data_IF_877595863174
#
_entry.id   IF_877595863174
#
_cell.length_a   1.000
_cell.length_b   1.000
_cell.length_c   1.000
_cell.angle_alpha   90.00
_cell.angle_beta   90.00
_cell.angle_gamma   90.00
#
_symmetry.space_group_name_H-M   'P 1'
#
loop_
_entity.id
_entity.type
_entity.pdbx_description
1 polymer ?
#
# COMPACT_ATOMS: atom_id res chain seq x y z
N UNK A 1 14.20 -23.02 -37.40
CA UNK A 1 14.87 -22.19 -36.18
C UNK A 1 13.61 -22.00 -35.53
N UNK A 2 13.54 -22.65 -34.26
CA UNK A 2 12.79 -21.90 -32.88
C UNK A 2 12.71 -20.46 -32.62
N UNK A 3 12.51 -19.53 -32.34
CA UNK A 3 12.50 -18.40 -32.09
C UNK A 3 13.04 -18.61 -30.70
N UNK A 4 14.33 -17.75 -30.41
CA UNK A 4 14.98 -17.70 -28.97
C UNK A 4 13.51 -17.44 -28.09
N UNK A 5 13.60 -17.67 -27.54
CA UNK A 5 12.72 -17.35 -26.09
C UNK A 5 13.79 -16.92 -25.00
N UNK A 6 14.34 -15.50 -25.21
CA UNK A 6 14.26 -15.06 -23.69
C UNK A 6 13.74 -15.71 -22.76
N UNK A 7 14.47 -16.69 -21.74
CA UNK A 7 14.07 -17.07 -20.85
C UNK A 7 13.81 -16.07 -19.81
N UNK A 8 13.12 -15.59 -19.10
CA UNK A 8 12.41 -14.89 -17.50
C UNK A 8 13.99 -15.14 -17.06
N UNK A 9 15.12 -13.90 -16.54
CA UNK A 9 15.70 -14.45 -16.22
C UNK A 9 15.65 -15.18 -14.76
N UNK A 10 15.82 -16.65 -14.29
CA UNK A 10 15.83 -17.11 -13.06
C UNK A 10 16.57 -17.04 -12.56
N UNK A 11 16.36 -17.07 -10.93
CA UNK A 11 17.10 -16.52 -9.90
C UNK A 11 17.35 -18.06 -9.32
N UNK A 12 17.94 -18.38 -8.91
CA UNK A 12 18.96 -20.11 -8.09
C UNK A 12 19.19 -18.85 -6.65
N UNK A 13 19.11 -19.83 -5.45
CA UNK A 13 19.79 -19.78 -4.30
C UNK A 13 19.97 -20.84 -3.76
N UNK A 14 21.31 -21.12 -3.21
CA UNK A 14 21.66 -22.31 -2.67
C UNK A 14 21.20 -22.31 -1.55
N UNK A 15 20.96 -23.99 -0.44
CA UNK A 15 20.21 -24.19 0.76
C UNK A 15 20.97 -23.46 2.00
N UNK A 16 21.89 -23.28 1.61
CA UNK A 16 22.87 -22.09 2.43
C UNK A 16 22.66 -21.09 2.66
N UNK A 17 22.00 -20.41 1.96
CA UNK A 17 21.84 -18.86 1.67
C UNK A 17 20.33 -18.93 2.02
N UNK A 18 19.23 -19.71 2.04
CA UNK A 18 18.14 -19.94 2.18
C UNK A 18 18.21 -20.41 3.97
N UNK A 19 19.40 -21.02 4.50
CA UNK A 19 19.69 -21.33 6.09
C UNK A 19 19.75 -19.91 6.84
N UNK A 20 21.13 -19.27 6.17
CA UNK A 20 21.80 -18.39 6.78
C UNK A 20 20.24 -16.92 6.59
N UNK A 21 19.44 -16.99 5.84
CA UNK A 21 18.12 -16.04 5.76
C UNK A 21 17.40 -16.65 6.86
N UNK A 22 17.37 -17.86 6.87
CA UNK A 22 16.11 -18.41 7.56
C UNK A 22 16.75 -18.07 9.64
N UNK A 23 17.74 -18.26 9.53
CA UNK A 23 18.49 -18.05 10.95
C UNK A 23 19.22 -16.79 11.36
N UNK A 24 18.89 -16.21 10.71
CA UNK A 24 18.50 -14.61 11.25
C UNK A 24 17.56 -14.33 10.70
N UNK A 25 16.44 -14.64 11.04
CA UNK A 25 14.88 -14.13 10.41
C UNK A 25 14.46 -13.08 9.05
N UNK A 26 15.28 -13.17 8.24
CA UNK A 26 15.53 -12.69 6.99
C UNK A 26 14.58 -12.89 6.10
N UNK A 27 13.51 -12.86 5.50
CA UNK A 27 12.49 -13.27 4.55
C UNK A 27 13.29 -13.30 2.61
N UNK A 28 12.69 -14.52 2.11
CA UNK A 28 13.12 -14.00 1.09
C UNK A 28 11.99 -14.20 0.42
N UNK A 29 11.67 -13.40 -0.82
CA UNK A 29 10.61 -12.94 -1.15
C UNK A 29 10.65 -13.22 -3.23
N UNK A 30 9.78 -13.57 -3.77
CA UNK A 30 10.11 -13.86 -4.97
C UNK A 30 9.12 -12.89 -6.28
N UNK A 31 9.84 -12.34 -6.74
CA UNK A 31 8.24 -11.05 -7.11
C UNK A 31 8.52 -11.79 -8.52
N UNK A 32 7.35 -11.13 -9.27
CA UNK A 32 6.48 -11.23 -10.63
C UNK A 32 7.18 -10.10 -11.34
N UNK A 33 8.22 -10.29 -12.37
CA UNK A 33 9.00 -9.15 -13.23
C UNK A 33 7.95 -8.25 -13.87
N UNK A 34 6.43 -9.09 -14.35
CA UNK A 34 5.01 -7.86 -14.98
C UNK A 34 4.93 -6.78 -13.94
N UNK A 35 4.40 -7.52 -12.84
CA UNK A 35 3.37 -6.62 -11.71
C UNK A 35 4.86 -6.36 -10.48
N UNK A 36 5.30 -7.16 -10.01
CA UNK A 36 6.18 -6.53 -8.93
C UNK A 36 5.42 -7.68 -7.71
N UNK A 37 4.53 -8.27 -7.91
CA UNK A 37 4.01 -8.67 -6.77
C UNK A 37 4.60 -10.45 -6.72
N UNK A 38 4.95 -10.83 -5.24
CA UNK A 38 5.23 -11.88 -4.85
C UNK A 38 4.85 -12.58 -5.27
N UNK A 39 5.23 -14.32 -5.69
CA UNK A 39 4.81 -15.56 -6.66
C UNK A 39 4.99 -16.43 -5.14
N UNK A 40 5.82 -16.01 -4.50
CA UNK A 40 6.39 -17.00 -3.66
C UNK A 40 7.00 -16.45 -2.44
N UNK A 41 7.36 -16.71 -0.95
CA UNK A 41 7.87 -16.07 0.54
C UNK A 41 8.58 -16.86 0.95
N UNK A 42 9.69 -17.06 1.51
CA UNK A 42 10.45 -18.10 2.39
C UNK A 42 10.45 -17.64 3.73
N UNK A 43 9.85 -18.23 4.82
CA UNK A 43 10.10 -17.57 5.98
C UNK A 43 10.61 -19.02 6.92
N UNK A 44 11.12 -18.53 8.35
CA UNK A 44 11.92 -19.11 9.13
C UNK A 44 10.53 -19.90 10.18
N UNK A 45 11.21 -21.23 10.00
CA UNK A 45 10.03 -22.07 10.76
C UNK A 45 9.56 -21.57 12.36
N UNK A 46 10.54 -21.40 13.06
CA UNK A 46 10.39 -20.48 14.59
C UNK A 46 9.61 -19.63 14.70
N UNK A 47 8.59 -19.05 13.78
CA UNK A 47 7.91 -17.92 14.19
C UNK A 47 6.44 -18.87 15.07
N UNK A 48 6.38 -19.29 16.29
CA UNK A 48 5.90 -20.03 17.15
C UNK A 48 4.93 -19.31 18.04
N UNK A 49 4.45 -17.73 17.89
CA UNK A 49 3.61 -17.20 18.49
C UNK A 49 2.26 -16.78 17.91
N UNK A 50 2.19 -17.31 17.26
CA UNK A 50 1.06 -16.43 16.05
C UNK A 50 -0.21 -17.20 16.07
N UNK A 51 -0.65 -18.86 16.98
CA UNK A 51 -2.12 -19.12 16.80
C UNK A 51 -3.02 -18.37 17.41
N UNK A 52 -3.04 -17.96 18.99
CA UNK A 52 -3.58 -17.06 18.96
C UNK A 52 -3.74 -15.86 18.77
N UNK A 53 -3.11 -15.36 18.29
CA UNK A 53 -3.12 -13.75 17.52
C UNK A 53 -4.49 -14.21 16.38
N UNK A 54 -3.89 -15.26 15.20
CA UNK A 54 -4.56 -15.83 14.49
C UNK A 54 -6.26 -15.99 14.93
N UNK A 55 -6.34 -17.13 15.66
CA UNK A 55 -7.68 -16.83 16.32
C UNK A 55 -8.40 -15.77 16.92
N UNK A 56 -8.14 -14.99 17.42
CA UNK A 56 -8.13 -13.75 17.87
C UNK A 56 -8.70 -12.73 16.61
N UNK A 57 -8.18 -12.53 15.45
CA UNK A 57 -8.17 -11.93 14.36
C UNK A 57 -9.52 -12.58 13.75
N UNK A 58 -9.25 -14.20 13.81
CA UNK A 58 -10.31 -14.72 12.99
C UNK A 58 -12.01 -14.30 13.50
N UNK A 59 -11.93 -14.55 15.18
CA UNK A 59 -12.85 -13.71 15.74
C UNK A 59 -13.44 -12.84 15.61
N UNK A 60 -12.74 -11.54 15.95
CA UNK A 60 -12.83 -10.14 15.33
C UNK A 60 -13.58 -9.67 14.29
N UNK A 61 -13.76 -10.70 13.05
CA UNK A 61 -14.81 -10.84 12.01
C UNK A 61 -15.88 -10.45 12.22
N UNK A 62 -16.13 -11.44 13.10
CA UNK A 62 -17.49 -11.66 13.44
C UNK A 62 -17.83 -10.60 14.82
N UNK A 63 -17.18 -9.66 14.91
CA UNK A 63 -17.68 -8.61 16.07
C UNK A 63 -17.11 -6.85 15.68
N UNK A 64 -17.76 -6.15 16.49
CA UNK A 64 -17.34 -4.70 16.18
C UNK A 64 -16.02 -4.26 15.80
N UNK A 65 -14.76 -5.44 16.36
CA UNK A 65 -13.44 -4.58 16.01
C UNK A 65 -13.58 -4.93 14.41
N UNK A 66 -13.80 -5.74 13.83
CA UNK A 66 -13.52 -5.91 12.21
C UNK A 66 -14.30 -4.86 11.50
N UNK A 67 -15.06 -4.04 11.76
CA UNK A 67 -15.52 -3.02 11.42
C UNK A 67 -14.67 -1.57 11.82
N UNK A 68 -14.59 -1.60 13.28
CA UNK A 68 -13.57 -0.62 13.80
C UNK A 68 -12.24 -0.84 12.67
N UNK A 69 -11.58 -1.52 12.09
CA UNK A 69 -10.51 -1.67 11.63
C UNK A 69 -10.83 -1.26 10.23
N UNK A 70 -12.17 -1.28 9.31
CA UNK A 70 -12.19 -1.54 8.06
C UNK A 70 -12.33 -0.07 7.86
N UNK A 71 -12.98 0.53 8.82
CA UNK A 71 -13.70 2.41 8.74
C UNK A 71 -12.28 3.34 9.49
N UNK A 72 -11.38 2.19 10.38
CA UNK A 72 -9.96 2.99 10.40
C UNK A 72 -9.16 2.90 8.54
N UNK A 73 -8.73 1.84 8.17
CA UNK A 73 -7.82 1.73 7.40
C UNK A 73 -8.89 2.50 6.22
N UNK A 74 -10.06 2.32 5.78
CA UNK A 74 -10.71 3.41 4.64
C UNK A 74 -10.51 5.19 5.58
N UNK A 75 -10.31 5.45 6.34
CA UNK A 75 -10.09 6.75 7.28
C UNK A 75 -8.76 7.22 7.07
N UNK A 76 -8.05 6.25 7.12
CA UNK A 76 -6.38 6.08 6.78
C UNK A 76 -6.08 6.61 5.87
N UNK A 77 -6.55 5.87 4.50
CA UNK A 77 -6.19 5.99 3.40
C UNK A 77 -6.72 7.72 2.73
N UNK A 78 -8.16 7.61 2.81
CA UNK A 78 -8.73 8.76 2.81
C UNK A 78 -7.84 10.23 3.25
N UNK A 79 -7.93 10.21 4.65
CA UNK A 79 -6.80 11.57 5.48
C UNK A 79 -5.51 11.19 4.78
N UNK A 80 -4.63 10.47 3.63
CA UNK A 80 -3.78 10.47 3.29
C UNK A 80 -3.67 10.64 1.80
N UNK A 81 -4.62 10.59 1.33
CA UNK A 81 -4.64 11.01 0.13
C UNK A 81 -4.93 12.60 0.00
N UNK A 82 -5.77 12.95 0.81
CA UNK A 82 -5.99 14.46 1.03
C UNK A 82 -4.98 15.45 1.58
N UNK A 83 -3.89 14.99 2.04
CA UNK A 83 -2.88 14.91 2.57
C UNK A 83 -1.77 15.13 1.57
N UNK A 84 -1.50 14.10 0.56
CA UNK A 84 -1.02 14.19 -0.63
C UNK A 84 -1.18 15.20 -0.90
N UNK A 85 -2.51 15.41 -1.64
CA UNK A 85 -3.08 16.56 -2.22
C UNK A 85 -2.71 18.05 -1.94
N UNK A 86 -2.63 18.02 -0.50
CA UNK A 86 -2.36 19.53 0.56
C UNK A 86 -0.87 19.65 -0.05
N UNK A 87 -0.05 18.66 0.23
CA UNK A 87 1.30 18.79 -0.17
C UNK A 87 2.23 19.14 -1.04
N UNK A 88 0.75 18.56 -2.62
CA UNK A 88 1.05 19.29 -3.44
C UNK A 88 0.85 20.69 -3.79
N UNK A 89 -0.37 21.20 -3.26
CA UNK A 89 -0.51 22.39 -3.21
C UNK A 89 0.25 23.28 -2.57
N UNK A 90 1.40 23.14 -1.89
CA UNK A 90 1.63 23.88 -0.34
C UNK A 90 2.70 25.19 -0.84
N UNK A 91 3.24 24.64 -2.25
CA UNK A 91 4.29 25.26 -2.41
C UNK A 91 4.32 25.93 -4.11
N UNK A 92 2.54 25.47 -4.45
CA UNK A 92 1.82 26.55 -4.99
C UNK A 92 1.10 27.34 -5.29
N UNK A 93 0.69 28.06 -3.97
CA UNK A 93 -0.23 29.27 -3.77
C UNK A 93 0.57 30.84 -4.56
N UNK A 94 1.44 30.45 -4.46
CA UNK A 94 2.32 32.05 -5.63
C UNK A 94 2.52 31.37 -6.74
N UNK A 95 2.87 30.41 -7.39
CA UNK A 95 3.47 29.87 -8.59
C UNK A 95 2.86 29.59 -9.50
N UNK A 96 1.37 28.58 -9.15
CA UNK A 96 0.26 28.35 -9.69
C UNK A 96 -1.15 28.36 -8.81
N UNK A 97 -1.38 29.64 -8.32
CA UNK A 97 -2.90 29.50 -7.85
C UNK A 97 -4.07 29.47 -8.36
N UNK A 98 -4.34 28.73 -9.81
CA UNK A 98 -5.32 28.24 -9.93
C UNK A 98 -4.92 26.82 -9.70
N UNK A 99 -4.03 25.97 -10.00
CA UNK A 99 -4.17 24.45 -9.30
C UNK A 99 -3.61 24.44 -7.84
N UNK A 100 -3.17 25.42 -6.98
CA UNK A 100 -3.51 25.59 -5.80
C UNK A 100 -4.48 25.58 -5.20
N UNK A 101 -5.76 26.35 -5.73
CA UNK A 101 -7.03 26.21 -5.09
C UNK A 101 -7.68 24.66 -5.60
N UNK A 102 -7.51 24.46 -6.78
CA UNK A 102 -8.30 22.95 -7.20
C UNK A 102 -7.48 21.80 -6.43
N UNK A 103 -6.35 21.49 -6.04
CA UNK A 103 -5.80 20.71 -5.56
C UNK A 103 -6.34 21.02 -4.32
N UNK A 104 -6.40 21.98 -3.68
CA UNK A 104 -6.92 22.31 -2.17
C UNK A 104 -8.06 21.94 -1.97
N UNK A 105 -9.52 22.23 -2.82
CA UNK A 105 -10.87 21.53 -3.47
C UNK A 105 -10.56 20.46 -3.08
N UNK A 106 -9.79 19.79 -4.12
CA UNK A 106 -9.60 17.96 -4.48
C UNK A 106 -9.28 17.66 -3.13
N UNK A 107 -8.76 18.01 -1.84
CA UNK A 107 -7.94 17.72 -0.81
C UNK A 107 -9.47 17.69 0.26
N UNK A 108 -10.18 18.63 0.31
CA UNK A 108 -11.64 18.48 0.84
C UNK A 108 -12.23 17.51 0.36
N UNK A 109 -12.71 17.12 -1.08
CA UNK A 109 -13.44 16.78 -1.76
C UNK A 109 -13.41 14.90 -1.35
N UNK A 110 -12.09 14.42 -1.40
CA UNK A 110 -11.88 13.44 -0.97
C UNK A 110 -12.15 13.17 0.46
N UNK A 111 -12.38 13.39 1.33
CA UNK A 111 -12.57 13.35 2.30
C UNK A 111 -14.45 13.51 2.93
N UNK A 112 -15.28 13.95 1.73
CA UNK A 112 -16.31 14.31 2.13
C UNK A 112 -17.45 12.86 2.21
N UNK A 113 -16.46 11.56 1.71
CA UNK A 113 -17.55 10.56 2.08
C UNK A 113 -17.26 9.95 3.75
N UNK A 114 -16.35 10.46 4.17
CA UNK A 114 -15.44 10.21 5.19
C UNK A 114 -16.74 10.17 6.69
N UNK A 115 -17.56 11.14 6.90
CA UNK A 115 -18.48 11.59 7.97
C UNK A 115 -19.43 10.04 7.90
N UNK A 116 -19.88 9.62 6.68
CA UNK A 116 -20.85 9.01 6.87
C UNK A 116 -20.70 7.49 6.89
N UNK A 117 -19.28 7.18 6.19
CA UNK A 117 -18.97 5.88 6.77
C UNK A 117 -18.67 5.62 7.93
N UNK A 118 -17.96 7.03 8.85
CA UNK A 118 -17.52 6.87 10.38
C UNK A 118 -18.85 6.64 11.23
N UNK A 119 -19.51 6.96 10.58
CA UNK A 119 -21.11 5.98 11.37
C UNK A 119 -21.79 5.46 11.37
N UNK A 120 -21.31 4.17 10.61
CA UNK A 120 -21.18 2.91 10.55
C UNK A 120 -21.02 1.85 11.91
N UNK A 121 -22.28 1.22 12.39
CA UNK A 121 -21.56 0.30 13.22
C UNK A 121 -22.62 -1.27 13.29
N UNK A 122 -21.94 -1.54 14.60
CA UNK A 122 -22.02 -3.08 14.44
C UNK A 122 -20.84 -3.77 13.93
N UNK A 123 -21.24 -5.08 14.21
CA UNK A 123 -20.08 -5.68 13.09
C UNK A 123 -20.43 -6.09 11.70
N UNK A 124 -19.16 -6.29 11.13
CA UNK A 124 -18.65 -6.04 9.67
C UNK A 124 -19.65 -6.88 8.89
N UNK A 125 -20.26 -6.62 7.98
CA UNK A 125 -21.11 -7.41 6.87
C UNK A 125 -21.28 -6.80 5.50
N UNK A 126 -22.10 -7.27 4.48
CA UNK A 126 -21.83 -7.01 3.19
C UNK A 126 -22.15 -5.65 2.97
N UNK A 127 -24.01 -4.90 3.87
CA UNK A 127 -23.65 -3.50 3.48
C UNK A 127 -22.72 -2.73 4.30
N UNK A 128 -22.48 -3.05 5.28
CA UNK A 128 -21.14 -2.00 6.14
C UNK A 128 -20.11 -1.91 5.27
N UNK A 129 -19.19 -3.57 4.40
CA UNK A 129 -18.51 -3.38 3.59
C UNK A 129 -18.74 -2.43 2.14
N UNK A 130 -19.75 -2.78 1.61
CA UNK A 130 -20.02 -2.05 0.02
C UNK A 130 -20.12 -0.83 0.71
N UNK A 131 -20.68 -0.03 1.88
CA UNK A 131 -20.42 1.33 2.27
C UNK A 131 -19.49 1.95 2.13
N UNK A 132 -18.41 1.24 2.58
CA UNK A 132 -17.22 1.63 3.24
C UNK A 132 -16.12 1.71 1.25
N UNK A 133 -16.23 0.49 0.75
CA UNK A 133 -15.53 0.76 -0.35
C UNK A 133 -16.20 1.38 -1.17
N UNK A 134 -17.69 1.82 -1.26
CA UNK A 134 -18.35 2.80 -1.88
C UNK A 134 -17.51 4.21 -1.77
N UNK A 135 -17.31 4.54 -0.04
CA UNK A 135 -16.81 5.59 0.63
C UNK A 135 -15.45 5.91 -0.43
N UNK A 136 -14.60 5.07 -0.25
CA UNK A 136 -13.25 4.91 -0.87
C UNK A 136 -12.87 5.08 -1.92
N UNK A 137 -14.19 4.45 -3.47
CA UNK A 137 -13.86 4.98 -4.42
C UNK A 137 -14.23 5.99 -5.34
N UNK A 138 -14.85 6.81 -4.71
CA UNK A 138 -15.18 8.22 -4.91
C UNK A 138 -14.14 8.61 -4.09
N UNK A 139 -13.99 8.97 -3.05
CA UNK A 139 -12.25 9.86 -2.84
C UNK A 139 -11.14 9.11 -3.46
N UNK A 140 -10.96 8.12 -4.45
CA UNK A 140 -10.10 7.54 -5.02
C UNK A 140 -10.63 8.10 -6.28
N UNK A 141 -11.45 8.20 -6.69
CA UNK A 141 -11.58 8.77 -8.28
C UNK A 141 -11.34 10.55 -7.80
N UNK A 142 -11.82 10.77 -7.11
CA UNK A 142 -11.37 12.68 -6.95
C UNK A 142 -9.97 12.65 -6.85
N UNK A 143 -9.21 11.55 -6.05
CA UNK A 143 -8.08 12.02 -5.53
C UNK A 143 -7.17 11.80 -7.41
N UNK A 144 -7.49 10.61 -7.75
CA UNK A 144 -6.90 10.20 -9.60
C UNK A 144 -7.30 11.18 -9.93
N UNK A 145 -8.06 12.01 -10.38
CA UNK A 145 -7.90 13.25 -10.87
C UNK A 145 -7.55 14.29 -10.81
N UNK A 146 -7.35 14.49 -9.45
CA UNK A 146 -6.23 15.90 -9.27
C UNK A 146 -4.87 15.11 -9.29
N UNK A 147 -4.39 14.06 -8.83
CA UNK A 147 -3.03 13.63 -9.71
C UNK A 147 -2.80 13.76 -10.34
N UNK A 148 -3.80 13.37 -11.65
CA UNK A 148 -3.74 13.42 -13.44
C UNK A 148 -3.35 14.54 -13.71
N UNK A 149 -3.43 15.73 -12.82
CA UNK A 149 -2.98 16.86 -13.48
C UNK A 149 -1.47 17.66 -12.60
N UNK A 150 -1.13 17.04 -11.71
CA UNK A 150 0.41 16.76 -11.26
C UNK A 150 1.64 15.82 -12.28
N UNK A 151 0.63 15.08 -13.04
CA UNK A 151 1.74 14.36 -14.03
C UNK A 151 2.14 14.66 -14.93
N UNK A 152 3.42 14.91 -15.86
CA UNK A 152 4.23 14.98 -16.91
C UNK A 152 3.23 15.06 -18.02
N UNK A 153 2.70 16.00 -19.03
CA UNK A 153 1.85 15.34 -20.09
C UNK A 153 2.93 14.48 -21.13
N UNK A 154 4.01 14.64 -20.91
CA UNK A 154 4.83 13.49 -21.58
C UNK A 154 4.52 12.01 -21.80
N UNK A 155 3.88 11.42 -20.16
CA UNK A 155 3.65 10.30 -20.14
C UNK A 155 2.37 9.85 -20.59
N UNK A 156 1.78 10.97 -21.20
CA UNK A 156 -0.21 10.51 -21.44
C UNK A 156 -0.80 9.91 -20.52
N UNK A 157 -0.73 9.74 -19.33
CA UNK A 157 -1.04 9.13 -18.41
C UNK A 157 -2.55 9.49 -17.91
N UNK A 158 -3.72 7.86 -18.68
CA UNK A 158 -4.90 8.26 -18.83
C UNK A 158 -5.68 8.61 -17.53
N UNK A 159 -5.13 8.67 -15.97
CA UNK A 159 -5.17 8.23 -14.86
C UNK A 159 -4.99 6.88 -14.43
N UNK A 160 -5.77 6.14 -12.90
CA UNK A 160 -5.67 5.46 -12.01
C UNK A 160 -6.19 3.95 -12.82
N UNK A 161 -5.20 3.28 -13.81
CA UNK A 161 -5.47 1.78 -14.13
C UNK A 161 -4.56 0.76 -13.37
N UNK A 162 -5.76 -0.26 -12.55
CA UNK A 162 -5.19 -0.94 -11.65
C UNK A 162 -4.80 -2.53 -12.80
N UNK A 163 -5.71 -2.75 -13.45
CA UNK A 163 -5.76 -4.50 -14.04
C UNK A 163 -5.36 -3.96 -15.41
N UNK A 164 -4.59 -4.59 -16.00
CA UNK A 164 -4.56 -4.51 -17.43
C UNK A 164 -3.68 -3.21 -17.62
N UNK A 165 -3.32 -2.32 -16.78
CA UNK A 165 -2.77 -1.33 -17.66
C UNK A 165 -1.24 -1.14 -18.41
N UNK A 166 -1.05 -0.88 -19.31
CA UNK A 166 0.00 -0.59 -20.19
C UNK A 166 0.69 0.36 -20.60
N UNK A 167 0.43 1.37 -19.92
CA UNK A 167 1.11 2.87 -19.48
C UNK A 167 2.08 2.72 -18.65
N UNK A 168 2.70 3.37 -18.97
CA UNK A 168 4.18 3.68 -18.22
C UNK A 168 4.18 4.14 -16.48
N UNK A 169 3.18 5.21 -16.51
CA UNK A 169 2.91 5.04 -14.91
C UNK A 169 2.16 4.33 -14.35
N UNK A 170 1.07 3.99 -14.77
CA UNK A 170 0.51 3.03 -14.01
C UNK A 170 1.19 1.53 -13.75
N UNK A 171 1.64 1.52 -15.13
CA UNK A 171 3.25 0.03 -14.59
C UNK A 171 4.15 1.00 -14.03
N UNK A 172 4.85 1.80 -13.71
CA UNK A 172 5.10 2.33 -12.25
C UNK A 172 4.87 1.86 -10.59
N UNK A 173 3.61 2.25 -10.68
CA UNK A 173 2.70 2.68 -9.76
C UNK A 173 2.35 0.95 -8.97
N UNK A 174 2.21 0.24 -9.89
CA UNK A 174 1.89 -0.99 -9.56
C UNK A 174 2.97 -1.72 -8.85
N UNK A 175 4.22 -1.54 -10.01
CA UNK A 175 5.49 -2.25 -9.47
C UNK A 175 5.77 -1.60 -7.91
N UNK A 176 5.59 -0.33 -7.71
CA UNK A 176 5.96 0.42 -6.33
C UNK A 176 5.37 -0.58 -4.83
N UNK A 177 3.87 -0.27 -5.61
CA UNK A 177 2.55 -1.04 -4.51
C UNK A 177 2.91 -2.72 -4.88
N UNK A 178 3.71 -3.33 -5.15
CA UNK A 178 3.84 -4.74 -4.93
C UNK A 178 5.19 -4.80 -4.21
N UNK A 179 5.90 -3.84 -4.32
CA UNK A 179 7.33 -4.10 -3.32
C UNK A 179 6.40 -3.56 -1.67
N UNK A 180 5.89 -2.83 -1.96
CA UNK A 180 5.11 -2.11 -0.73
C UNK A 180 4.49 -3.42 -0.16
N UNK A 181 3.94 -4.03 -0.91
CA UNK A 181 3.00 -5.13 -0.77
C UNK A 181 3.45 -6.02 0.07
N UNK A 182 4.52 -6.28 -0.29
CA UNK A 182 5.87 -7.44 -0.05
C UNK A 182 5.98 -6.74 1.51
N UNK A 183 6.46 -5.84 1.55
CA UNK A 183 6.60 -5.43 2.89
C UNK A 183 5.81 -5.13 4.17
N UNK A 184 4.37 -4.87 3.84
CA UNK A 184 2.99 -5.08 4.56
C UNK A 184 3.04 -6.67 4.91
N UNK A 185 2.99 -7.62 4.06
CA UNK A 185 2.54 -9.25 4.36
C UNK A 185 4.00 -9.25 5.33
N UNK A 186 5.24 -8.84 5.27
CA UNK A 186 5.97 -9.47 6.10
C UNK A 186 5.55 -8.69 7.81
N UNK A 187 5.39 -7.70 7.79
CA UNK A 187 5.10 -7.18 9.13
C UNK A 187 3.77 -7.59 9.70
N UNK A 188 2.99 -8.07 8.98
CA UNK A 188 1.72 -8.76 9.64
C UNK A 188 1.90 -10.25 9.65
N UNK A 189 2.99 -11.05 8.88
CA UNK A 189 3.46 -12.11 9.68
C UNK A 189 4.47 -12.03 11.02
N UNK A 190 5.33 -11.27 10.89
CA UNK A 190 5.68 -10.84 12.35
C UNK A 190 5.47 -10.59 13.32
N UNK A 191 4.05 -10.37 13.19
CA UNK A 191 3.11 -9.26 14.00
C UNK A 191 2.12 -10.81 14.59
N UNK A 192 1.99 -12.01 13.74
CA UNK A 192 1.75 -13.12 13.85
C UNK A 192 0.03 -13.20 13.65
N UNK A 193 -0.39 -12.45 12.73
CA UNK A 193 -1.63 -11.94 12.05
C UNK A 193 -1.21 -12.76 10.51
N UNK A 194 -2.67 -13.27 10.13
CA UNK A 194 -2.80 -14.01 9.20
C UNK A 194 -3.22 -13.32 7.38
N UNK A 195 -2.36 -12.74 7.14
CA UNK A 195 -2.30 -11.88 5.76
C UNK A 195 -3.44 -12.30 4.91
N UNK A 196 -3.98 -13.35 4.61
CA UNK A 196 -5.29 -13.03 3.82
C UNK A 196 -6.78 -13.33 4.50
N UNK A 197 -6.60 -12.96 5.82
CA UNK A 197 -8.00 -12.93 6.44
C UNK A 197 -7.86 -10.92 7.10
N UNK A 198 -8.51 -10.52 5.99
CA UNK A 198 -8.82 -9.13 5.94
C UNK A 198 -10.50 -8.83 6.47
N UNK A 199 -10.54 -7.64 6.42
CA UNK A 199 -12.10 -7.11 7.30
C UNK A 199 -12.18 -6.42 6.23
N UNK A 200 -11.41 -5.37 5.47
CA UNK A 200 -12.83 -4.81 4.34
C UNK A 200 -12.21 -5.40 2.85
N UNK A 201 -11.45 -6.01 2.50
CA UNK A 201 -11.20 -6.76 1.52
C UNK A 201 -11.23 -8.26 1.54
N UNK A 202 -11.90 -8.70 2.90
CA UNK A 202 -12.28 -9.64 3.28
C UNK A 202 -13.28 -10.59 1.62
N UNK A 203 -12.89 -12.07 1.77
CA UNK A 203 -13.68 -12.85 0.90
C UNK A 203 -13.62 -12.92 -0.05
N UNK A 204 -12.12 -13.07 -0.89
CA UNK A 204 -11.97 -12.40 -2.26
C UNK A 204 -11.02 -13.83 -1.97
N UNK A 205 -11.39 -15.13 -2.80
CA UNK A 205 -10.60 -16.07 -2.89
C UNK A 205 -8.85 -15.68 -3.52
N UNK A 206 -8.10 -16.25 -3.00
CA UNK A 206 -6.75 -16.22 -3.37
C UNK A 206 -5.88 -14.75 -3.27
N UNK A 207 -6.62 -13.52 -2.37
CA UNK A 207 -6.26 -12.47 -2.05
C UNK A 207 -5.57 -12.27 -0.82
N UNK A 208 -4.24 -11.66 -0.35
CA UNK A 208 -4.30 -11.56 0.55
C UNK A 208 -4.89 -10.31 1.99
N UNK A 209 -6.14 -10.42 1.84
CA UNK A 209 -7.16 -9.19 2.15
C UNK A 209 -6.43 -8.27 2.98
N UNK A 210 -6.15 -8.91 4.44
CA UNK A 210 -5.64 -8.34 5.50
C UNK A 210 -4.21 -7.38 4.90
N UNK A 211 -3.46 -7.60 4.33
CA UNK A 211 -2.36 -7.15 3.10
C UNK A 211 -2.85 -5.75 2.45
N UNK A 212 -3.82 -6.20 1.23
CA UNK A 212 -4.49 -5.49 0.90
C UNK A 212 -5.39 -4.31 1.78
N UNK A 213 -5.91 -4.25 3.22
CA UNK A 213 -6.29 -3.43 3.98
C UNK A 213 -5.05 -2.62 4.56
N UNK A 214 -4.08 -3.21 5.27
CA UNK A 214 -2.82 -2.20 5.99
C UNK A 214 -2.57 -1.29 4.92
N UNK A 215 -1.65 -2.42 4.13
CA UNK A 215 -1.69 -1.15 2.58
C UNK A 215 -1.77 0.56 2.04
N UNK A 216 -3.67 -0.06 2.55
CA UNK A 216 -3.79 1.40 2.71
C UNK A 216 -3.24 2.53 3.37
N UNK A 217 -3.21 2.02 4.46
CA UNK A 217 -2.64 3.64 5.30
C UNK A 217 -1.25 3.99 4.33
N UNK A 218 -0.05 3.07 3.42
CA UNK A 218 1.10 3.49 3.28
C UNK A 218 0.98 4.04 1.90
N UNK A 219 0.09 3.84 1.00
CA UNK A 219 0.29 3.75 -0.29
C UNK A 219 0.58 5.55 -0.87
N UNK A 220 -0.44 6.17 -0.38
CA UNK A 220 0.06 7.94 -0.56
C UNK A 220 1.72 8.18 0.29
N UNK A 221 1.98 7.31 1.35
CA UNK A 221 3.31 7.85 2.08
C UNK A 221 4.86 7.34 1.58
N UNK A 222 4.69 5.99 0.90
CA UNK A 222 5.54 5.77 0.58
C UNK A 222 5.66 5.84 -1.10
N UNK A 223 4.36 4.95 -2.02
CA UNK A 223 4.67 4.90 -2.93
C UNK A 223 3.77 6.22 -4.04
N UNK A 224 2.73 6.75 -3.79
CA UNK A 224 2.28 8.30 -4.98
C UNK A 224 3.32 9.18 -4.52
N UNK A 225 3.80 9.58 -3.17
CA UNK A 225 4.44 10.73 -2.98
C UNK A 225 6.16 10.57 -3.80
N UNK A 226 6.46 9.20 -3.82
CA UNK A 226 7.98 8.78 -4.48
C UNK A 226 8.14 8.67 -5.44
N UNK A 227 6.78 8.31 -6.43
CA UNK A 227 6.80 8.02 -7.90
C UNK A 227 6.14 9.09 -8.39
N UNK A 228 5.40 9.62 -8.04
CA UNK A 228 4.68 11.10 -8.48
C UNK A 228 5.70 12.43 -8.26
N UNK A 229 6.72 12.04 -7.26
CA UNK A 229 7.80 13.06 -7.07
C UNK A 229 9.14 12.92 -8.20
N UNK A 230 9.31 11.65 -8.27
CA UNK A 230 10.10 11.08 -9.19
C UNK A 230 9.75 11.31 -11.35
N UNK A 231 8.61 10.99 -11.08
CA UNK A 231 8.42 11.32 -12.95
C UNK A 231 8.17 12.67 -13.06
N UNK A 232 8.15 14.10 -11.81
CA UNK A 232 8.39 15.15 -12.00
C UNK A 232 9.83 15.87 -12.03
N UNK A 233 10.70 14.55 -11.70
CA UNK A 233 11.92 15.29 -11.94
C UNK A 233 12.59 14.31 -12.91
N UNK A 234 11.72 14.37 -14.18
CA UNK A 234 12.28 13.23 -15.45
C UNK A 234 12.92 12.20 -15.07
N UNK A 235 12.22 11.51 -13.86
CA UNK A 235 12.64 10.05 -13.87
C UNK A 235 12.72 9.15 -15.58
N UNK A 236 12.77 8.76 -16.02
CA UNK A 236 12.84 7.75 -17.44
C UNK A 236 12.53 6.78 -17.02
N UNK A 237 11.14 6.18 -18.18
CA UNK A 237 10.48 4.92 -17.59
C UNK A 237 10.66 4.14 -18.86
N UNK A 238 11.40 2.79 -18.79
CA UNK A 238 11.81 2.13 -20.40
C UNK A 238 10.39 1.12 -20.13
N UNK A 239 9.97 1.14 -21.04
CA UNK A 239 9.04 -0.62 -21.27
C UNK A 239 9.40 -1.13 -22.64
N UNK A 240 9.10 -2.41 -22.28
CA UNK A 240 9.24 -3.11 -23.28
C UNK A 240 7.90 -2.98 -24.53
N UNK A 241 8.35 -3.89 -25.77
CA UNK A 241 7.37 -3.67 -26.60
C UNK A 241 5.56 -4.80 -25.95
N UNK A 242 5.80 -5.28 -25.13
CA UNK A 242 4.34 -5.24 -24.71
C UNK A 242 3.98 -4.73 -22.97
N UNK A 243 4.61 -3.49 -23.01
CA UNK A 243 4.14 -2.63 -22.11
C UNK A 243 4.96 -3.05 -20.67
N UNK A 244 5.91 -4.05 -20.37
CA UNK A 244 6.35 -4.32 -19.77
C UNK A 244 8.01 -3.12 -18.94
N UNK A 245 7.56 -3.02 -17.81
CA UNK A 245 8.81 -2.11 -17.21
C UNK A 245 10.31 -2.87 -17.85
N UNK A 246 11.20 -2.33 -18.23
CA UNK A 246 12.80 -3.02 -18.13
C UNK A 246 13.50 -3.73 -16.95
N UNK A 247 14.17 -4.43 -16.71
CA UNK A 247 15.09 -4.48 -15.60
C UNK A 247 15.98 -3.10 -14.84
N UNK A 248 16.91 -2.17 -15.47
CA UNK A 248 16.90 -1.13 -14.83
C UNK A 248 15.72 -0.24 -13.86
N UNK A 249 14.61 -0.13 -15.03
CA UNK A 249 13.51 0.63 -14.36
C UNK A 249 13.11 0.37 -12.96
N UNK A 250 12.38 -1.18 -13.10
CA UNK A 250 12.59 -1.82 -11.74
C UNK A 250 13.25 -1.79 -10.69
N UNK A 251 14.53 -1.82 -11.32
CA UNK A 251 15.51 -2.20 -10.14
C UNK A 251 15.31 -0.27 -9.34
N UNK A 252 15.26 0.45 -10.18
CA UNK A 252 15.33 1.97 -9.59
C UNK A 252 14.35 2.11 -8.88
N UNK A 253 12.82 2.09 -9.38
CA UNK A 253 11.73 2.01 -8.24
C UNK A 253 11.79 1.24 -6.98
N UNK A 254 12.56 -0.26 -7.05
CA UNK A 254 12.68 -0.71 -5.88
C UNK A 254 13.57 -0.14 -4.98
N UNK A 255 14.43 0.79 -5.70
CA UNK A 255 15.42 1.29 -4.50
C UNK A 255 14.98 3.06 -4.30
N UNK A 256 13.99 3.38 -4.85
CA UNK A 256 13.01 4.39 -4.07
C UNK A 256 12.27 4.21 -3.75
N UNK A 257 11.39 2.98 -3.94
CA UNK A 257 10.74 3.00 -2.58
C UNK A 257 11.11 2.42 -1.36
N UNK A 258 12.01 1.61 -1.39
CA UNK A 258 12.78 0.99 -0.41
C UNK A 258 13.46 2.47 0.40
N UNK A 259 14.25 3.18 -0.01
CA UNK A 259 14.96 4.59 0.56
C UNK A 259 13.96 5.11 1.37
N UNK A 260 12.48 5.27 0.69
CA UNK A 260 11.89 5.90 0.97
C UNK A 260 10.83 5.75 2.57
N UNK A 261 11.19 4.19 2.50
CA UNK A 261 10.80 3.28 3.50
C UNK A 261 11.63 3.55 4.98
N UNK A 262 12.75 4.12 4.59
CA UNK A 262 14.26 4.20 5.75
C UNK A 262 13.90 5.70 5.87
N UNK A 263 12.48 6.79 5.16
CA UNK A 263 12.67 8.00 5.51
C UNK A 263 11.97 7.70 7.07
N UNK A 264 11.95 9.26 7.76
CA UNK A 264 11.54 9.44 9.20
C UNK A 264 9.80 10.27 9.18
N UNK A 265 9.26 10.07 9.63
CA UNK A 265 7.82 10.61 9.84
C UNK A 265 7.30 10.44 11.16
N UNK A 266 6.84 11.31 11.92
CA UNK A 266 6.51 11.89 13.24
C UNK A 266 5.18 11.15 13.37
N UNK A 267 5.40 9.55 14.46
CA UNK A 267 4.75 8.56 14.80
C UNK A 267 4.88 8.34 16.26
N UNK A 268 3.43 8.42 16.63
CA UNK A 268 3.53 8.54 18.27
C UNK A 268 4.79 9.02 19.15
N UNK A 269 4.71 10.70 18.96
CA UNK A 269 5.10 11.65 19.91
C UNK A 269 6.94 11.48 19.63
N UNK A 270 7.37 10.35 18.56
CA UNK A 270 8.52 10.40 17.84
C UNK A 270 8.93 10.88 16.45
N UNK A 271 10.35 10.69 15.81
CA UNK A 271 10.39 10.22 14.59
C UNK A 271 10.79 9.05 14.28
N UNK A 272 10.31 8.46 13.53
CA UNK A 272 10.46 6.78 13.32
C UNK A 272 10.34 6.76 11.63
N UNK A 273 11.16 5.67 11.30
CA UNK A 273 11.28 5.42 9.86
C UNK A 273 10.06 4.58 9.32
N UNK A 274 9.17 5.01 8.50
CA UNK A 274 7.82 3.98 7.94
C UNK A 274 7.93 2.61 7.73
N UNK A 275 9.49 1.96 7.90
CA UNK A 275 9.62 0.79 8.06
C UNK A 275 9.05 0.59 9.56
N UNK A 276 9.13 1.16 10.36
CA UNK A 276 9.38 0.74 11.53
C UNK A 276 7.88 1.14 11.79
N UNK A 277 7.13 2.38 11.86
CA UNK A 277 5.82 2.32 11.40
C UNK A 277 5.04 1.48 10.88
N UNK A 278 5.51 0.88 10.05
CA UNK A 278 4.35 -0.49 9.15
C UNK A 278 4.31 -1.20 10.26
N UNK A 279 5.92 -1.76 10.95
CA UNK A 279 5.70 -3.19 11.89
C UNK A 279 4.87 -2.57 13.09
N UNK A 280 5.42 -1.52 13.85
CA UNK A 280 3.73 -0.63 14.92
C UNK A 280 2.73 -0.81 14.42
N UNK A 281 1.95 -0.48 13.46
CA UNK A 281 0.58 -0.59 12.90
C UNK A 281 0.19 -2.33 12.79
N UNK A 282 0.91 -2.99 12.14
CA UNK A 282 0.95 -4.47 12.49
C UNK A 282 0.41 -5.04 13.89
N UNK A 283 1.39 -4.74 14.65
CA UNK A 283 1.46 -4.81 15.83
C UNK A 283 0.23 -4.42 16.84
N UNK A 284 -0.52 -2.92 16.26
CA UNK A 284 -1.37 -2.54 16.75
C UNK A 284 -2.58 -3.28 16.67
N UNK A 285 -2.40 -3.65 14.93
CA UNK A 285 -3.66 -4.42 14.55
C UNK A 285 -3.84 -5.76 15.60
N UNK A 286 -2.54 -6.71 15.98
CA UNK A 286 -2.67 -7.53 16.53
C UNK A 286 -3.21 -7.48 18.06
N UNK A 287 -2.45 -6.29 18.95
CA UNK A 287 -2.81 -6.11 19.91
C UNK A 287 -4.34 -5.59 20.30
N UNK A 288 -4.82 -5.25 19.11
CA UNK A 288 -6.39 -4.71 19.11
C UNK A 288 -7.49 -5.81 18.89
N UNK A 289 -7.17 -7.21 18.27
CA UNK A 289 -7.68 -8.16 17.92
C UNK A 289 -7.66 -8.83 19.26
N UNK A 290 -6.33 -8.82 19.80
CA UNK A 290 -6.39 -9.80 21.00
C UNK A 290 -7.10 -8.87 22.43
N UNK A 291 -7.72 -7.48 22.28
CA UNK A 291 -8.91 -7.07 23.43
C UNK A 291 -7.44 -6.91 24.31
N UNK A 292 -6.21 -6.53 23.88
CA UNK A 292 -4.77 -5.67 24.92
C UNK A 292 -5.33 -4.25 24.76
N UNK A 293 -5.48 -3.58 23.44
CA UNK A 293 -5.21 -2.18 22.99
C UNK A 293 -7.06 -1.86 22.95
N UNK A 294 -7.39 -0.92 23.46
CA UNK A 294 -8.78 -0.32 23.40
C UNK A 294 -9.33 0.47 22.06
N UNK A 295 -8.42 0.64 21.14
CA UNK A 295 -8.89 1.25 19.82
C UNK A 295 -7.57 1.07 18.94
N UNK A 296 -8.11 1.17 17.63
CA UNK A 296 -6.92 1.29 16.21
C UNK A 296 -7.11 2.33 16.24
N UNK A 297 -5.51 3.19 15.98
CA UNK A 297 -5.89 4.36 14.89
C UNK A 297 -4.59 3.73 13.44
N UNK A 298 -5.41 4.84 12.79
CA UNK A 298 -4.53 4.47 11.34
C UNK A 298 -3.37 5.10 11.29
N UNK A 299 -2.17 4.83 10.65
CA UNK A 299 -1.21 5.82 10.17
C UNK A 299 -2.18 6.54 9.26
N UNK A 300 -1.66 8.15 9.30
CA UNK A 300 -1.54 8.95 8.34
C UNK A 300 -0.45 9.95 8.21
N UNK A 301 -0.13 10.04 6.78
CA UNK A 301 0.56 10.70 5.92
C UNK A 301 0.63 11.83 6.69
N UNK A 302 1.51 12.76 6.96
CA UNK A 302 1.95 14.28 7.09
C UNK A 302 2.09 15.23 5.86
N UNK A 303 1.70 16.58 5.95
CA UNK A 303 1.71 17.59 4.67
C UNK A 303 2.25 18.72 5.14
#
# INVERSE_FOLDING_TARGET
MPPAYDAPDGVGLSSDVVRACAEEGIPIHFLNGSHGDDYGTLFASGLTGMALTKRTQLRAYEDERGLILAKAFVGGKLQSQANMLRYAAKYRKAADPELHQALTLAATEVLDPLPAAQRLSGAIDEATRAALMGAEGRAAARYWQAVATLIPPELAWPGRETQGARDRFNATLNYGYGVLRAQVRQALLLAGLEPNAGFLHADRPGKPSLTLDLIEEFRQAVVDRTLIGQVNRGFAIVQDDEGRLDGPTRKRIVEKVLERMESTEPYEGKRQPLRHILQLQARHIATFVRGERPAYEPFVMGW
#
